data_IF_603407549109
#
_entry.id   IF_603407549109
#
_cell.length_a   1.000
_cell.length_b   1.000
_cell.length_c   1.000
_cell.angle_alpha   90.00
_cell.angle_beta   90.00
_cell.angle_gamma   90.00
#
_symmetry.space_group_name_H-M   'P 1'
#
loop_
_entity.id
_entity.type
_entity.pdbx_description
1 polymer ?
#
# COMPACT_ATOMS: atom_id res chain seq x y z
N UNK A 1 5.25 -0.07 25.12
CA UNK A 1 6.33 1.35 24.32
C UNK A 1 5.78 1.70 22.92
N UNK A 2 5.40 2.86 22.92
CA UNK A 2 4.36 3.28 21.99
C UNK A 2 5.28 4.15 20.76
N UNK A 3 5.18 2.97 20.02
CA UNK A 3 6.39 3.47 18.85
C UNK A 3 5.90 4.38 17.52
N UNK A 4 5.47 5.41 18.13
CA UNK A 4 4.57 6.92 17.69
C UNK A 4 5.75 7.86 17.50
N UNK A 5 6.66 8.21 17.93
CA UNK A 5 7.37 9.17 17.39
C UNK A 5 7.91 9.38 16.00
N UNK A 6 7.62 10.01 14.93
CA UNK A 6 8.50 10.48 13.72
C UNK A 6 7.47 10.81 12.51
N UNK A 7 6.13 10.08 12.28
CA UNK A 7 5.39 10.26 11.18
C UNK A 7 4.69 11.79 10.97
N UNK A 8 5.21 12.50 10.20
CA UNK A 8 5.16 13.62 9.26
C UNK A 8 3.83 13.21 8.29
N UNK A 9 2.22 13.31 8.60
CA UNK A 9 1.17 13.45 7.95
C UNK A 9 0.87 14.23 6.86
N UNK A 10 0.91 13.91 5.40
CA UNK A 10 0.65 14.87 4.46
C UNK A 10 -0.11 14.22 3.60
N UNK A 11 -1.39 14.44 3.48
CA UNK A 11 -2.46 14.11 2.48
C UNK A 11 -2.13 14.47 1.07
N UNK A 12 -2.52 13.90 -0.08
CA UNK A 12 -2.54 14.67 -1.42
C UNK A 12 -3.14 13.85 -2.41
N UNK A 13 -4.90 14.39 -2.07
CA UNK A 13 -5.56 13.65 -3.26
C UNK A 13 -5.41 14.04 -4.82
N UNK A 14 -5.55 12.81 -5.58
CA UNK A 14 -5.16 13.16 -7.07
C UNK A 14 -6.19 14.27 -7.85
N UNK A 15 -5.48 14.38 -8.97
CA UNK A 15 -6.37 15.44 -9.02
C UNK A 15 -7.81 15.51 -10.43
N UNK A 16 -8.44 15.95 -10.35
CA UNK A 16 -9.67 15.80 -11.13
C UNK A 16 -9.77 16.25 -12.75
N UNK A 17 -10.29 15.54 -13.32
CA UNK A 17 -10.23 15.61 -14.80
C UNK A 17 -10.90 16.30 -15.38
N UNK A 18 -10.55 17.90 -16.03
CA UNK A 18 -11.51 18.76 -16.65
C UNK A 18 -10.94 18.69 -18.10
N UNK A 19 -11.96 19.67 -18.83
CA UNK A 19 -11.74 19.98 -20.35
C UNK A 19 -10.90 20.73 -20.90
N UNK A 20 -9.77 20.73 -20.87
CA UNK A 20 -8.77 21.74 -21.39
C UNK A 20 -7.36 20.83 -21.63
N UNK A 21 -6.08 21.76 -21.43
CA UNK A 21 -4.58 20.69 -21.67
C UNK A 21 -4.36 20.04 -20.35
N UNK A 22 -4.20 19.13 -20.31
CA UNK A 22 -4.11 17.68 -19.31
C UNK A 22 -2.37 18.19 -19.05
N UNK A 23 -2.29 18.35 -18.26
CA UNK A 23 -0.84 17.68 -17.55
C UNK A 23 -0.90 16.46 -17.01
N UNK A 24 -0.44 15.51 -17.10
CA UNK A 24 -0.10 14.15 -16.42
C UNK A 24 0.75 14.24 -15.32
N UNK A 25 0.37 14.62 -14.37
CA UNK A 25 1.32 14.43 -12.88
C UNK A 25 1.35 13.15 -12.72
N UNK A 26 2.49 12.11 -13.20
CA UNK A 26 2.40 10.75 -12.00
C UNK A 26 2.64 11.21 -10.49
N UNK A 27 1.49 10.97 -9.02
CA UNK A 27 1.98 11.82 -8.36
C UNK A 27 3.07 10.76 -7.46
N UNK A 28 3.04 9.14 -8.37
CA UNK A 28 3.50 8.46 -7.91
C UNK A 28 5.50 8.14 -8.31
N UNK A 29 5.63 8.57 -9.50
CA UNK A 29 7.09 8.86 -9.67
C UNK A 29 7.11 10.11 -9.80
N UNK A 30 6.77 11.33 -9.36
CA UNK A 30 6.96 12.32 -8.76
C UNK A 30 7.48 12.55 -6.98
N UNK A 31 6.74 11.19 -6.36
CA UNK A 31 6.91 10.96 -5.02
C UNK A 31 8.27 10.03 -4.93
N UNK A 32 8.37 9.50 -5.77
CA UNK A 32 9.44 8.39 -5.75
C UNK A 32 10.84 9.47 -6.03
N UNK A 33 10.81 10.59 -7.05
CA UNK A 33 12.06 11.11 -7.87
C UNK A 33 12.22 12.39 -6.66
N UNK A 34 11.27 12.78 -5.85
CA UNK A 34 11.43 13.71 -4.61
C UNK A 34 12.42 13.32 -3.49
N UNK A 35 11.60 11.75 -2.87
CA UNK A 35 12.34 11.06 -2.04
C UNK A 35 13.79 10.36 -2.34
N UNK A 36 14.75 10.74 -2.90
CA UNK A 36 16.04 9.83 -2.59
C UNK A 36 16.19 9.08 -1.44
N UNK A 37 15.87 7.40 -1.67
CA UNK A 37 16.09 6.12 -1.00
C UNK A 37 15.30 5.23 -0.76
N UNK A 38 14.56 4.21 0.00
CA UNK A 38 14.06 3.13 -0.43
C UNK A 38 12.29 3.71 0.02
N UNK A 39 11.96 2.80 -0.94
CA UNK A 39 10.34 3.15 -0.64
C UNK A 39 9.50 1.63 -1.25
N UNK A 40 8.20 1.67 -0.48
CA UNK A 40 7.26 0.77 -0.45
C UNK A 40 5.96 1.12 -1.43
N UNK A 41 5.87 0.33 -2.06
CA UNK A 41 4.17 0.89 -3.17
C UNK A 41 3.61 -0.57 -2.49
N UNK A 42 2.20 -0.62 -2.24
CA UNK A 42 1.22 -1.37 -1.59
C UNK A 42 0.18 -1.73 -2.56
N UNK A 43 -0.02 -2.57 -3.35
CA UNK A 43 -1.12 -3.09 -4.32
C UNK A 43 -1.48 -4.25 -3.43
N UNK A 44 -3.32 -3.74 -4.29
CA UNK A 44 -3.86 -5.11 -3.35
C UNK A 44 -3.71 -6.56 -3.90
N UNK A 45 -3.84 -6.55 -5.51
CA UNK A 45 -3.61 -7.94 -6.12
C UNK A 45 -2.02 -7.87 -6.85
N UNK A 46 -1.93 -9.28 -6.97
CA UNK A 46 -0.17 -9.81 -7.68
C UNK A 46 -0.25 -9.23 -9.00
N UNK A 47 -1.03 -9.34 -9.84
CA UNK A 47 -0.95 -8.75 -11.25
C UNK A 47 -1.02 -7.53 -11.06
N UNK A 48 -1.15 -6.85 -10.30
CA UNK A 48 -1.26 -4.92 -10.16
C UNK A 48 -0.03 -4.80 -9.51
N UNK A 49 1.03 -5.31 -8.72
CA UNK A 49 2.12 -5.35 -8.42
C UNK A 49 3.19 -5.52 -9.46
N UNK A 50 2.81 -6.54 -10.76
CA UNK A 50 3.55 -6.71 -11.73
C UNK A 50 3.66 -5.62 -12.33
N UNK A 51 2.42 -5.23 -13.20
CA UNK A 51 2.13 -4.14 -13.71
C UNK A 51 3.05 -3.23 -13.35
N UNK A 52 2.59 -2.43 -11.93
CA UNK A 52 3.08 -1.35 -11.48
C UNK A 52 4.27 -1.56 -11.60
N UNK A 53 5.28 -2.22 -11.34
CA UNK A 53 6.51 -3.12 -11.10
C UNK A 53 7.26 -2.28 -12.08
N UNK A 54 6.55 -3.35 -13.42
CA UNK A 54 6.70 -2.77 -14.76
C UNK A 54 6.88 -1.51 -15.09
N UNK A 55 5.84 -0.75 -15.60
CA UNK A 55 5.14 0.64 -16.12
C UNK A 55 6.15 1.50 -15.09
N UNK A 56 6.78 1.85 -13.53
CA UNK A 56 7.57 2.41 -12.86
C UNK A 56 9.36 1.86 -13.66
N UNK A 57 9.53 0.70 -13.92
CA UNK A 57 10.65 0.53 -14.72
C UNK A 57 11.16 1.24 -15.90
N UNK A 58 9.64 0.78 -16.78
CA UNK A 58 10.00 1.59 -18.03
C UNK A 58 9.92 3.01 -18.15
N UNK A 59 9.44 3.35 -17.05
CA UNK A 59 9.92 4.74 -16.82
C UNK A 59 10.94 5.57 -15.71
N UNK A 60 11.78 4.47 -15.66
CA UNK A 60 13.43 4.77 -15.34
C UNK A 60 13.79 4.45 -13.79
N UNK A 61 12.32 3.86 -12.55
CA UNK A 61 12.53 3.70 -11.69
C UNK A 61 13.10 2.57 -11.24
N UNK A 62 13.85 2.13 -10.30
CA UNK A 62 14.18 0.45 -10.35
C UNK A 62 13.32 0.30 -9.22
N UNK A 63 12.20 -0.39 -9.91
CA UNK A 63 11.63 -1.25 -9.01
C UNK A 63 11.01 -2.64 -9.19
N UNK A 64 10.99 -3.68 -8.17
CA UNK A 64 10.29 -4.89 -8.22
C UNK A 64 8.74 -5.40 -7.96
N UNK A 65 8.75 -6.25 -8.13
CA UNK A 65 7.52 -6.87 -7.42
C UNK A 65 7.28 -7.65 -6.26
N UNK A 66 6.70 -7.65 -5.36
CA UNK A 66 6.99 -8.81 -4.27
C UNK A 66 5.37 -9.56 -3.56
N UNK A 67 4.89 -10.79 -4.27
CA UNK A 67 4.01 -11.30 -3.72
C UNK A 67 3.92 -12.73 -3.66
N UNK A 68 3.12 -13.43 -2.65
CA UNK A 68 2.50 -14.70 -2.61
C UNK A 68 3.03 -15.74 -3.76
N UNK A 69 2.67 -15.18 -4.97
CA UNK A 69 2.82 -15.69 -5.69
C UNK A 69 4.23 -15.94 -6.27
N UNK A 70 4.86 -15.32 -6.19
CA UNK A 70 6.11 -15.62 -6.52
C UNK A 70 7.15 -16.86 -5.83
N UNK A 71 8.02 -17.50 -6.45
CA UNK A 71 8.95 -18.63 -5.81
C UNK A 71 9.38 -18.21 -4.30
N UNK A 72 9.48 -19.22 -3.90
CA UNK A 72 10.35 -18.67 -2.65
C UNK A 72 11.66 -17.95 -2.77
N UNK A 73 12.84 -18.56 -3.94
CA UNK A 73 14.00 -18.06 -3.96
C UNK A 73 13.80 -16.76 -4.86
N UNK A 74 12.79 -16.63 -5.35
CA UNK A 74 12.70 -15.53 -5.97
C UNK A 74 12.33 -14.22 -5.14
N UNK A 75 11.63 -14.27 -4.06
CA UNK A 75 10.58 -13.64 -2.63
C UNK A 75 12.19 -12.94 -2.27
N UNK A 76 13.10 -13.91 -1.99
CA UNK A 76 14.17 -13.95 -0.69
C UNK A 76 15.09 -13.21 -2.01
N UNK A 77 15.58 -13.33 -3.23
CA UNK A 77 16.53 -12.59 -4.15
C UNK A 77 15.99 -10.81 -4.22
N UNK A 78 14.10 -10.76 -4.61
CA UNK A 78 14.11 -9.29 -4.15
C UNK A 78 14.41 -8.50 -3.19
N UNK A 79 13.82 -9.51 -2.30
CA UNK A 79 14.03 -8.75 -0.44
C UNK A 79 15.56 -8.32 -0.48
N UNK A 80 16.32 -9.01 -0.63
CA UNK A 80 17.54 -8.74 -0.52
C UNK A 80 18.39 -7.70 -1.28
N UNK A 81 17.96 -7.53 -2.34
CA UNK A 81 18.47 -6.78 -3.41
C UNK A 81 17.57 -5.18 -2.92
N UNK A 82 16.34 -5.10 -2.31
CA UNK A 82 16.16 -4.05 -1.98
C UNK A 82 16.30 -3.34 -0.74
N UNK A 83 16.55 -4.88 0.11
CA UNK A 83 17.60 -4.20 1.76
C UNK A 83 18.85 -3.89 1.08
N UNK A 84 19.71 -4.46 -0.01
CA UNK A 84 20.80 -3.71 -0.48
C UNK A 84 21.05 -2.41 -1.19
N UNK A 85 19.65 -1.88 -1.33
CA UNK A 85 19.23 -0.74 -2.15
C UNK A 85 19.39 -0.89 -3.75
N UNK A 86 19.70 -1.65 -4.22
CA UNK A 86 20.08 -2.19 -6.05
C UNK A 86 18.47 -1.83 -6.59
N UNK A 87 17.30 -2.34 -5.71
CA UNK A 87 16.35 -2.36 -6.50
C UNK A 87 15.99 -1.14 -4.98
N UNK A 88 15.34 0.25 -5.44
CA UNK A 88 15.03 1.10 -4.60
C UNK A 88 13.70 1.01 -4.17
N UNK A 89 13.10 0.83 -5.32
CA UNK A 89 11.44 0.84 -4.65
C UNK A 89 10.90 -1.25 -5.02
N UNK A 90 10.18 -1.33 -3.79
CA UNK A 90 9.30 -2.52 -3.87
C UNK A 90 8.32 -2.27 -4.04
N UNK A 91 7.26 -3.30 -4.91
CA UNK A 91 5.96 -3.28 -5.09
C UNK A 91 5.24 -4.12 -4.58
N UNK A 92 4.44 -4.34 -3.54
CA UNK A 92 4.22 -5.42 -2.62
C UNK A 92 2.85 -5.50 -2.77
N UNK A 93 2.28 -6.90 -2.46
CA UNK A 93 0.56 -7.02 -1.35
C UNK A 93 1.25 -6.81 -0.15
N UNK A 94 0.63 -7.14 0.82
CA UNK A 94 0.70 -6.67 2.64
C UNK A 94 1.45 -8.19 2.69
N UNK A 95 1.82 -9.29 1.92
CA UNK A 95 2.45 -10.65 2.18
C UNK A 95 3.99 -9.74 2.43
N UNK A 96 4.16 -8.61 2.03
CA UNK A 96 5.56 -7.99 2.29
C UNK A 96 5.58 -7.07 3.30
N UNK A 97 6.07 -7.76 4.54
CA UNK A 97 5.59 -7.30 6.06
C UNK A 97 6.41 -7.99 7.51
N UNK A 98 5.70 -9.34 7.59
CA UNK A 98 6.67 -10.36 8.30
C UNK A 98 7.99 -10.06 8.30
N UNK A 99 8.77 -9.88 9.22
CA UNK A 99 10.19 -10.05 8.84
C UNK A 99 11.22 -9.13 7.85
N UNK A 100 10.75 -8.02 7.29
CA UNK A 100 10.89 -6.62 6.64
C UNK A 100 11.31 -5.74 7.74
N UNK A 101 12.74 -5.50 8.59
CA UNK A 101 13.19 -4.45 8.69
C UNK A 101 14.39 -3.41 8.49
N UNK A 102 13.58 -2.54 7.39
CA UNK A 102 14.86 -1.69 6.93
C UNK A 102 14.31 0.12 7.26
N UNK A 103 15.66 0.51 8.19
CA UNK A 103 15.36 1.78 8.96
C UNK A 103 15.24 2.78 8.09
N UNK A 104 15.34 2.61 7.18
CA UNK A 104 15.69 3.88 6.28
C UNK A 104 14.35 4.06 5.30
N UNK A 105 13.30 3.34 5.17
CA UNK A 105 12.42 4.00 4.10
C UNK A 105 11.52 5.17 4.31
N UNK A 106 12.03 5.75 2.96
CA UNK A 106 11.36 7.50 2.98
C UNK A 106 10.25 7.38 2.73
N UNK A 107 9.88 6.53 1.34
CA UNK A 107 7.81 6.33 1.33
C UNK A 107 7.29 5.09 1.52
N UNK A 108 5.67 5.34 2.28
CA UNK A 108 5.49 4.38 1.81
C UNK A 108 3.87 4.37 1.07
N UNK A 109 3.62 4.31 -0.19
CA UNK A 109 2.46 4.83 -1.19
C UNK A 109 1.50 3.17 -0.85
N UNK A 110 0.32 3.66 -0.58
CA UNK A 110 -0.40 2.55 -1.11
C UNK A 110 -1.65 2.89 -1.79
N UNK A 111 -1.22 2.22 -3.52
CA UNK A 111 -2.28 2.61 -4.67
C UNK A 111 -3.35 1.82 -4.76
N UNK A 112 -3.82 0.94 -3.43
CA UNK A 112 -5.13 1.17 -3.21
C UNK A 112 -5.37 0.90 -1.73
N UNK A 113 -6.68 1.51 -1.06
CA UNK A 113 -7.29 1.42 -0.04
C UNK A 113 -6.47 0.11 0.77
N UNK A 114 -6.28 0.20 1.76
CA UNK A 114 -6.09 -0.90 2.90
C UNK A 114 -7.58 -1.72 3.24
N UNK A 115 -7.42 -2.50 3.78
CA UNK A 115 -8.73 -3.53 4.51
C UNK A 115 -9.45 -3.17 5.95
N UNK A 116 -8.34 -2.00 6.57
CA UNK A 116 -8.85 -1.65 7.64
C UNK A 116 -7.92 -0.19 8.58
N UNK A 117 -8.17 0.56 9.02
CA UNK A 117 -7.43 1.32 9.46
C UNK A 117 -6.06 0.54 10.51
N UNK A 118 -6.04 -0.24 11.15
CA UNK A 118 -5.25 -0.87 11.75
C UNK A 118 -4.32 -1.20 10.74
N UNK A 119 -4.77 -1.74 9.50
CA UNK A 119 -3.66 -2.64 8.25
C UNK A 119 -2.83 -1.22 7.73
N UNK A 120 -3.62 -0.19 7.54
CA UNK A 120 -3.34 0.93 7.23
C UNK A 120 -1.70 1.83 8.01
N UNK A 121 -2.57 1.49 9.72
CA UNK A 121 -1.51 2.12 10.34
C UNK A 121 0.26 1.15 10.22
N UNK A 122 -0.08 -0.09 10.26
CA UNK A 122 1.24 -1.46 10.34
C UNK A 122 1.71 -0.86 9.01
N UNK A 123 1.32 -0.61 8.18
CA UNK A 123 2.00 -0.59 6.60
C UNK A 123 2.32 0.93 6.32
N UNK A 124 1.72 1.63 6.78
CA UNK A 124 2.28 3.08 6.74
C UNK A 124 3.73 3.19 7.64
N UNK A 125 3.48 2.05 9.22
CA UNK A 125 4.62 2.58 10.14
C UNK A 125 6.03 1.77 9.93
N UNK A 126 5.56 1.32 8.10
CA UNK A 126 7.33 0.88 8.09
C UNK A 126 8.43 2.28 7.64
N UNK A 127 7.78 3.36 7.08
CA UNK A 127 8.17 4.56 7.05
C UNK A 127 9.38 5.20 8.27
N UNK A 128 10.21 5.60 7.67
CA UNK A 128 10.77 6.62 8.82
C UNK A 128 11.29 5.86 10.13
N UNK A 129 11.49 4.26 10.48
CA UNK A 129 11.83 3.78 11.43
C UNK A 129 13.25 4.39 12.04
N UNK A 130 14.14 5.16 11.18
CA UNK A 130 15.21 5.76 11.29
C UNK A 130 15.19 7.17 12.12
N UNK A 131 13.93 7.57 12.23
CA UNK A 131 13.41 9.13 12.56
C UNK A 131 13.62 10.50 11.90
N UNK A 132 14.12 9.66 10.39
CA UNK A 132 14.39 10.59 9.66
C UNK A 132 13.18 11.38 8.65
N UNK A 133 12.55 12.51 7.72
CA UNK A 133 11.73 12.65 7.14
C UNK A 133 11.43 11.39 6.53
N UNK A 134 10.00 11.05 6.11
CA UNK A 134 9.41 10.34 5.00
C UNK A 134 7.75 10.46 5.21
N UNK A 135 7.42 9.85 4.06
CA UNK A 135 6.01 10.18 3.50
C UNK A 135 5.14 8.86 3.46
N UNK A 136 3.93 9.38 3.67
CA UNK A 136 2.90 7.61 3.55
C UNK A 136 1.89 8.82 2.90
N UNK A 137 1.51 8.00 1.90
CA UNK A 137 0.54 8.36 0.38
C UNK A 137 -0.69 7.28 0.38
N UNK A 138 -1.41 7.56 0.51
CA UNK A 138 -2.80 6.93 0.33
C UNK A 138 -3.30 7.23 -1.10
N UNK A 139 -3.66 6.36 -2.14
CA UNK A 139 -4.07 6.47 -3.61
C UNK A 139 -5.95 5.99 -3.37
N UNK A 140 -6.80 6.90 -3.02
CA UNK A 140 -8.47 6.82 -2.98
C UNK A 140 -9.20 6.83 -4.30
N UNK A 141 -9.94 5.54 -4.25
CA UNK A 141 -11.26 5.76 -5.47
C UNK A 141 -12.27 5.01 -5.12
N UNK A 142 -13.45 5.59 -5.60
CA UNK A 142 -14.42 4.85 -4.87
C UNK A 142 -14.71 3.28 -5.90
N UNK A 143 -14.13 3.17 -6.59
CA UNK A 143 -13.80 1.94 -7.64
C UNK A 143 -13.00 1.06 -6.94
N UNK A 144 -11.75 1.35 -6.48
CA UNK A 144 -11.59 0.41 -5.55
C UNK A 144 -11.79 0.02 -4.47
N UNK A 145 -12.86 1.03 -3.60
CA UNK A 145 -13.39 1.02 -2.61
C UNK A 145 -14.63 -0.01 -2.59
N UNK A 146 -15.27 -0.01 -3.98
CA UNK A 146 -15.89 -0.78 -3.90
C UNK A 146 -16.10 -2.27 -4.26
N UNK A 147 -14.64 -2.07 -4.96
CA UNK A 147 -13.48 -3.70 -4.86
C UNK A 147 -13.35 -4.20 -3.51
N UNK A 148 -13.05 -3.44 -2.86
CA UNK A 148 -12.78 -3.99 -1.46
C UNK A 148 -14.10 -4.86 -1.15
N UNK A 149 -14.82 -3.91 -0.77
CA UNK A 149 -16.07 -3.61 0.01
C UNK A 149 -16.90 -5.31 -0.47
N UNK A 150 -16.94 -5.47 -2.02
CA UNK A 150 -17.41 -6.77 -2.75
C UNK A 150 -16.74 -8.10 -2.31
N UNK A 151 -14.99 -7.60 -1.96
CA UNK A 151 -14.46 -8.90 -1.64
C UNK A 151 -14.55 -9.54 -0.04
N UNK A 152 -14.60 -8.05 0.96
CA UNK A 152 -15.02 -8.11 2.38
C UNK A 152 -16.04 -9.08 2.40
N UNK A 153 -17.25 -8.86 1.86
CA UNK A 153 -18.58 -9.16 2.05
C UNK A 153 -18.83 -10.66 1.22
N UNK A 154 -17.94 -10.91 0.54
CA UNK A 154 -17.81 -12.18 -0.08
C UNK A 154 -16.68 -13.02 0.92
N UNK A 155 -16.10 -12.80 1.41
CA UNK A 155 -15.25 -13.52 2.30
C UNK A 155 -16.02 -13.78 3.26
N UNK A 156 -16.67 -12.65 4.14
CA UNK A 156 -17.87 -12.95 5.11
C UNK A 156 -19.23 -14.06 4.74
N UNK A 157 -19.26 -13.99 3.51
CA UNK A 157 -20.35 -15.16 3.06
C UNK A 157 -20.04 -16.40 2.73
N UNK A 158 -18.44 -16.63 2.31
CA UNK A 158 -17.89 -17.87 2.49
C UNK A 158 -17.74 -18.28 3.67
N UNK A 159 -17.26 -17.89 4.94
CA UNK A 159 -17.34 -17.95 6.03
C UNK A 159 -18.69 -18.72 6.87
N UNK A 160 -19.70 -17.66 6.60
CA UNK A 160 -21.39 -18.10 7.18
C UNK A 160 -21.69 -19.47 6.35
N UNK A 161 -21.48 -19.35 5.21
CA UNK A 161 -21.68 -20.83 4.64
C UNK A 161 -20.74 -22.11 5.66
N UNK A 162 -19.29 -22.06 5.75
CA UNK A 162 -18.72 -23.01 6.25
C UNK A 162 -18.93 -23.35 7.87
N UNK A 163 -19.33 -21.78 8.57
CA UNK A 163 -19.61 -22.37 10.06
C UNK A 163 -21.08 -21.70 10.18
N UNK A 164 -21.77 -21.53 9.64
CA UNK A 164 -23.29 -21.40 9.93
C UNK A 164 -23.47 -19.96 10.38
N UNK A 165 -22.62 -19.46 11.16
CA UNK A 165 -22.96 -18.43 11.72
C UNK A 165 -21.45 -17.81 11.67
N UNK A 166 -21.77 -15.89 11.75
CA UNK A 166 -20.62 -14.99 11.70
C UNK A 166 -20.27 -14.32 13.03
N UNK A 167 -18.95 -14.74 13.02
CA UNK A 167 -18.90 -14.06 14.80
C UNK A 167 -18.22 -12.83 14.65
N UNK A 168 -18.68 -11.96 16.02
CA UNK A 168 -18.49 -10.89 16.24
C UNK A 168 -17.50 -10.29 15.26
N UNK A 169 -15.98 -11.19 15.66
CA UNK A 169 -14.95 -10.33 14.57
C UNK A 169 -15.14 -10.31 13.86
N UNK A 170 -15.60 -10.92 12.80
CA UNK A 170 -16.06 -11.34 11.15
C UNK A 170 -16.88 -10.03 10.86
N UNK A 171 -18.00 -9.23 11.98
CA UNK A 171 -18.61 -8.31 11.72
C UNK A 171 -17.72 -7.13 11.42
N UNK A 172 -16.96 -6.93 12.34
CA UNK A 172 -16.39 -5.87 13.12
C UNK A 172 -15.14 -5.55 11.80
N UNK A 173 -14.73 -6.67 11.04
CA UNK A 173 -13.99 -6.62 9.52
C UNK A 173 -14.51 -5.47 8.42
N UNK A 174 -15.72 -5.26 8.78
CA UNK A 174 -16.16 -4.27 7.81
C UNK A 174 -16.57 -2.80 8.26
N UNK A 175 -16.80 -3.28 9.92
CA UNK A 175 -16.71 -1.66 10.49
C UNK A 175 -14.82 -1.04 10.27
N UNK A 176 -14.57 -1.96 10.43
CA UNK A 176 -13.27 -1.48 10.42
C UNK A 176 -12.96 -1.14 8.89
N UNK A 177 -13.17 -1.75 7.58
CA UNK A 177 -12.92 -1.14 6.58
C UNK A 177 -13.92 0.10 6.46
N UNK A 178 -15.03 0.38 6.54
CA UNK A 178 -15.86 1.52 6.40
C UNK A 178 -15.08 2.56 7.37
N UNK A 179 -14.34 2.22 8.38
CA UNK A 179 -13.86 3.83 9.10
C UNK A 179 -12.31 3.99 8.50
N UNK A 180 -11.67 3.05 7.53
CA UNK A 180 -10.52 3.79 6.56
C UNK A 180 -11.71 4.35 5.44
N UNK A 181 -12.82 4.11 5.20
CA UNK A 181 -13.73 4.86 4.11
C UNK A 181 -13.72 6.45 4.64
N UNK A 182 -14.36 6.68 5.61
CA UNK A 182 -14.65 7.49 6.13
C UNK A 182 -13.41 9.02 6.39
N UNK A 183 -12.38 8.42 6.61
CA UNK A 183 -11.18 8.37 6.84
C UNK A 183 -10.89 9.07 5.15
N UNK A 184 -10.80 8.81 4.28
CA UNK A 184 -10.79 9.12 3.35
C UNK A 184 -12.09 10.30 1.77
N UNK A 185 -13.06 9.66 2.43
CA UNK A 185 -14.18 10.64 2.26
C UNK A 185 -15.15 11.87 2.66
N UNK A 186 -14.34 11.76 4.43
CA UNK A 186 -15.02 13.37 4.84
C UNK A 186 -13.51 13.76 5.98
N UNK A 187 -12.32 13.43 5.83
CA UNK A 187 -11.02 13.88 6.45
C UNK A 187 -10.32 14.19 5.69
N UNK A 188 -10.01 14.07 4.07
CA UNK A 188 -8.98 13.75 3.65
C UNK A 188 -9.34 15.42 2.33
#
# INVERSE_FOLDING_TARGET
>A
MPTGAGKSLCYQLPAVLAVGITIVISPLIALIQVYSGCGIVYCRMRDACDQLATELSCRGVKAKAYHAGLKAADRTSVQNEWMEEKIPVIVATISFGMGVDKANVRFVAHWNIAKSMAGYYQESGRAGRDGKPSCCRLYYSRNDRDQVSFLIKKELSNIQEKKGTLKESDKAVMTAFDAIVSFCEELG
#
